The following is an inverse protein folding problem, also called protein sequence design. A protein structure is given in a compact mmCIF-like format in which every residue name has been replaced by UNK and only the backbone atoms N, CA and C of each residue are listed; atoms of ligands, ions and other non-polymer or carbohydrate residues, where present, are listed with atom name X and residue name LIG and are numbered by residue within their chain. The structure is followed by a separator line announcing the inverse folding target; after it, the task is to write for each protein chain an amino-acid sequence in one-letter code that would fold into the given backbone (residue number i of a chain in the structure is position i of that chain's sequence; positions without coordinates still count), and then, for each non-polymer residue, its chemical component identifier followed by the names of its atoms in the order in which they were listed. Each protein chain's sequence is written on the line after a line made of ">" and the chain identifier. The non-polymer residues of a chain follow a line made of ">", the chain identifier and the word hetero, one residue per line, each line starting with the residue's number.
data_IF_354498496923
#
_entry.id   IF_354498496923
#
_cell.length_a   1.000
_cell.length_b   1.000
_cell.length_c   1.000
_cell.angle_alpha   90.00
_cell.angle_beta   90.00
_cell.angle_gamma   90.00
#
_symmetry.space_group_name_H-M   'P 1'
#
loop_
_entity.id
_entity.type
_entity.pdbx_description
1 polymer ?
#
# COMPACT_ATOMS: atom_id res chain seq x y z
N UNK A 1 3.02 -0.54 -21.22
CA UNK A 1 4.15 0.10 -21.06
C UNK A 1 5.19 1.17 -21.61
N UNK A 2 6.16 -0.09 -22.27
CA UNK A 2 6.82 -0.20 -22.99
C UNK A 2 6.54 1.01 -24.33
N UNK A 3 5.52 0.34 -25.08
CA UNK A 3 4.61 1.12 -26.21
C UNK A 3 4.30 2.17 -26.33
N UNK A 4 4.29 2.76 -24.49
CA UNK A 4 3.49 4.04 -24.51
C UNK A 4 4.80 5.10 -23.68
N UNK A 5 5.91 4.97 -24.33
CA UNK A 5 6.90 5.68 -23.69
C UNK A 5 8.07 5.89 -22.35
N UNK A 6 7.70 4.58 -21.62
CA UNK A 6 8.41 3.85 -20.53
C UNK A 6 9.46 2.97 -21.70
N UNK A 7 11.13 3.19 -21.22
CA UNK A 7 11.42 1.80 -22.07
C UNK A 7 11.88 0.93 -21.14
N UNK A 8 11.19 0.49 -19.85
CA UNK A 8 11.51 -0.15 -19.16
C UNK A 8 9.98 -0.76 -18.40
N UNK A 9 9.20 -2.57 -17.98
CA UNK A 9 8.69 -2.35 -17.39
C UNK A 9 8.71 -3.36 -16.38
N UNK A 10 7.95 -3.74 -15.08
CA UNK A 10 8.71 -5.24 -14.74
C UNK A 10 6.96 -5.05 -13.33
N UNK A 11 6.66 -6.16 -13.41
CA UNK A 11 5.44 -5.88 -12.25
C UNK A 11 3.72 -6.52 -12.94
N UNK A 12 3.33 -6.06 -12.21
CA UNK A 12 1.58 -6.77 -12.18
C UNK A 12 0.92 -5.96 -13.22
N UNK A 13 0.64 -6.12 -14.28
CA UNK A 13 -0.49 -5.32 -15.47
C UNK A 13 -1.76 -5.18 -15.07
N UNK A 14 -2.36 -5.80 -14.02
CA UNK A 14 -3.39 -5.74 -13.37
C UNK A 14 -3.79 -5.04 -11.86
N UNK A 15 -4.98 -5.07 -11.73
CA UNK A 15 -5.45 -4.09 -10.46
C UNK A 15 -4.50 -5.04 -8.90
N UNK A 16 -4.79 -6.59 -8.43
CA UNK A 16 -3.94 -6.79 -7.28
C UNK A 16 -3.78 -8.07 -7.74
N UNK A 17 -2.91 -8.93 -7.07
CA UNK A 17 -2.24 -10.06 -6.58
C UNK A 17 -1.90 -10.58 -5.48
N UNK A 18 -1.66 -11.72 -5.37
CA UNK A 18 -1.37 -12.11 -3.85
C UNK A 18 0.61 -11.69 -4.09
N UNK A 19 0.73 -11.30 -2.84
CA UNK A 19 2.46 -10.52 -2.78
C UNK A 19 3.44 -11.31 -2.91
N UNK A 20 2.97 -12.64 -2.09
CA UNK A 20 4.24 -13.76 -2.33
C UNK A 20 4.00 -14.60 -3.48
N UNK A 21 2.73 -14.97 -4.08
CA UNK A 21 3.20 -15.55 -5.28
C UNK A 21 1.72 -15.08 -6.10
N UNK A 22 2.03 -13.98 -7.23
CA UNK A 22 1.03 -13.11 -7.94
C UNK A 22 1.15 -14.88 -8.70
N UNK A 23 0.96 -16.28 -9.30
CA UNK A 23 0.61 -16.94 -9.87
C UNK A 23 -0.81 -17.94 -8.95
N UNK A 24 -0.67 -18.67 -9.64
CA UNK A 24 -2.20 -19.91 -8.99
C UNK A 24 -1.31 -20.71 -8.83
N UNK A 25 -0.02 -21.67 -8.83
CA UNK A 25 0.41 -22.55 -8.66
C UNK A 25 1.49 -22.69 -7.39
N UNK A 26 1.18 -23.82 -6.33
CA UNK A 26 1.91 -23.60 -4.75
C UNK A 26 3.27 -23.74 -5.56
N UNK A 27 4.42 -23.36 -4.87
CA UNK A 27 5.58 -23.27 -4.79
C UNK A 27 5.83 -24.65 -4.14
N UNK A 28 6.97 -25.02 -3.97
CA UNK A 28 7.21 -26.79 -3.56
C UNK A 28 6.95 -26.38 -1.72
N UNK A 29 6.42 -27.23 -0.81
CA UNK A 29 6.59 -26.91 0.54
C UNK A 29 5.37 -25.96 0.70
N UNK A 30 4.26 -25.08 -0.54
CA UNK A 30 3.42 -24.03 0.21
C UNK A 30 1.98 -24.67 -0.23
N UNK A 31 1.37 -23.92 0.12
CA UNK A 31 -0.23 -23.90 0.02
C UNK A 31 -0.60 -23.02 -1.27
N UNK A 32 -1.92 -23.35 -1.83
CA UNK A 32 -2.05 -22.62 -3.05
C UNK A 32 -2.23 -20.88 -2.52
N UNK A 33 -1.59 -20.23 -3.45
CA UNK A 33 -1.54 -19.03 -3.46
C UNK A 33 -2.97 -18.56 -2.88
N UNK A 34 -3.61 -17.85 -2.07
CA UNK A 34 -4.80 -17.27 -2.13
C UNK A 34 -5.06 -16.55 -3.04
N UNK A 35 -6.50 -16.06 -3.55
CA UNK A 35 -6.84 -15.24 -4.39
C UNK A 35 -8.34 -14.90 -4.72
N UNK A 36 -8.75 -14.06 -5.46
CA UNK A 36 -10.13 -13.99 -5.32
C UNK A 36 -10.79 -14.63 -7.05
N UNK A 37 -11.39 -15.88 -6.40
CA UNK A 37 -12.22 -16.97 -7.86
C UNK A 37 -10.53 -17.88 -8.29
N UNK A 38 -11.31 -18.59 -8.43
CA UNK A 38 -10.52 -19.82 -8.67
C UNK A 38 -9.97 -20.08 -9.59
N UNK A 39 -10.11 -19.14 -11.18
CA UNK A 39 -10.10 -19.34 -12.19
C UNK A 39 -9.24 -17.48 -12.84
N UNK A 40 -8.51 -17.30 -11.84
CA UNK A 40 -8.73 -15.34 -12.48
C UNK A 40 -7.15 -15.46 -12.49
N UNK A 41 -6.33 -15.89 -13.60
CA UNK A 41 -4.94 -15.32 -13.94
C UNK A 41 -4.42 -14.18 -13.87
N UNK A 42 -3.65 -13.86 -13.19
CA UNK A 42 -2.96 -12.16 -13.48
C UNK A 42 -2.32 -11.88 -14.20
N UNK A 43 -1.83 -10.95 -15.16
CA UNK A 43 -1.39 -10.63 -16.03
C UNK A 43 0.02 -9.44 -14.94
N UNK A 44 1.11 -10.68 -15.43
CA UNK A 44 2.76 -10.08 -14.94
C UNK A 44 3.45 -9.27 -16.21
N UNK A 45 3.82 -8.66 -16.50
CA UNK A 45 4.35 -8.09 -17.42
C UNK A 45 6.08 -7.76 -17.25
N UNK A 46 7.03 -8.16 -18.05
CA UNK A 46 8.55 -7.80 -18.00
C UNK A 46 9.14 -7.25 -19.11
N UNK A 47 9.37 -6.35 -19.29
CA UNK A 47 9.63 -5.51 -20.34
C UNK A 47 7.93 -5.90 -21.51
N UNK A 48 8.17 -6.16 -22.48
CA UNK A 48 7.12 -6.35 -23.33
C UNK A 48 6.56 -7.83 -23.38
N UNK A 49 6.94 -8.80 -22.79
CA UNK A 49 6.58 -10.10 -22.35
C UNK A 49 5.42 -10.04 -21.23
N UNK A 50 4.17 -10.51 -21.92
CA UNK A 50 3.11 -10.65 -20.79
C UNK A 50 3.12 -12.14 -20.26
N UNK A 51 2.73 -12.21 -19.11
CA UNK A 51 2.96 -13.70 -18.27
C UNK A 51 1.83 -14.04 -17.41
N UNK A 52 1.08 -14.82 -18.10
CA UNK A 52 -0.48 -15.23 -17.62
C UNK A 52 -0.04 -16.20 -15.93
N UNK A 53 -0.31 -16.26 -15.35
CA UNK A 53 -0.34 -16.63 -13.60
C UNK A 53 1.45 -16.70 -13.46
N UNK A 54 1.74 -15.20 -13.70
CA UNK A 54 3.31 -15.63 -12.81
C UNK A 54 3.74 -15.72 -11.54
N UNK A 55 4.47 -17.17 -11.23
CA UNK A 55 4.89 -17.56 -10.19
C UNK A 55 6.44 -17.74 -10.13
N UNK A 56 7.21 -16.35 -9.47
CA UNK A 56 8.79 -17.02 -8.84
C UNK A 56 8.32 -17.92 -8.30
N UNK A 57 9.73 -18.52 -8.44
CA UNK A 57 10.12 -19.93 -7.85
C UNK A 57 10.43 -19.67 -6.44
N UNK A 58 11.13 -18.49 -6.27
CA UNK A 58 11.86 -18.04 -5.13
C UNK A 58 10.64 -18.00 -4.21
N UNK A 59 10.89 -18.30 -2.61
CA UNK A 59 9.90 -18.28 -1.75
C UNK A 59 9.79 -16.84 -0.96
N UNK A 60 11.29 -16.04 -0.62
CA UNK A 60 11.62 -14.97 -0.27
C UNK A 60 10.92 -13.85 -0.73
N UNK A 61 10.07 -14.16 -2.02
CA UNK A 61 9.54 -13.28 -3.22
C UNK A 61 8.63 -12.40 -2.56
N UNK A 62 8.44 -11.27 -2.54
CA UNK A 62 7.59 -10.48 -2.31
C UNK A 62 7.41 -9.16 -3.13
N UNK A 63 6.28 -8.90 -3.63
CA UNK A 63 6.05 -8.03 -4.45
C UNK A 63 6.31 -6.52 -4.49
N UNK A 64 6.24 -6.14 -3.39
CA UNK A 64 6.93 -4.95 -3.10
C UNK A 64 8.50 -4.72 -2.99
N UNK A 65 9.55 -5.62 -2.03
CA UNK A 65 10.34 -5.92 -2.44
C UNK A 65 10.95 -5.75 -4.00
N UNK A 66 10.34 -6.69 -4.55
CA UNK A 66 10.98 -7.21 -6.21
C UNK A 66 10.74 -5.99 -7.05
N UNK A 67 9.44 -5.12 -6.42
CA UNK A 67 9.20 -3.84 -7.57
C UNK A 67 10.19 -2.64 -7.26
N UNK A 68 11.02 -2.95 -5.94
CA UNK A 68 12.19 -1.98 -5.56
C UNK A 68 13.28 -2.34 -6.16
N UNK A 69 13.60 -3.31 -5.52
CA UNK A 69 14.72 -4.02 -6.79
C UNK A 69 15.14 -3.95 -8.34
N UNK A 70 14.03 -4.02 -8.62
CA UNK A 70 13.88 -4.10 -10.30
C UNK A 70 14.33 -2.54 -10.41
N UNK A 71 13.70 -1.52 -9.42
CA UNK A 71 13.66 -0.23 -9.63
C UNK A 71 15.06 0.61 -9.57
N UNK A 72 15.13 -0.59 -8.28
CA UNK A 72 17.41 0.11 -8.12
C UNK A 72 18.09 -0.32 -8.99
N UNK A 73 18.08 -1.21 -9.76
CA UNK A 73 18.46 -1.94 -10.66
C UNK A 73 18.74 -0.99 -12.04
N UNK A 74 17.78 -0.95 -12.40
CA UNK A 74 17.50 0.34 -13.20
C UNK A 74 17.85 1.62 -13.35
N UNK A 75 18.04 1.78 -12.25
CA UNK A 75 18.50 3.12 -11.68
C UNK A 75 20.42 2.99 -11.75
N UNK A 76 20.55 1.90 -11.11
CA UNK A 76 22.34 1.33 -11.54
C UNK A 76 22.62 1.34 -13.06
N UNK A 77 21.71 0.93 -13.71
CA UNK A 77 21.82 0.68 -15.23
C UNK A 77 21.80 2.20 -16.35
N UNK A 78 21.12 3.17 -15.47
CA UNK A 78 21.31 4.33 -16.60
C UNK A 78 21.81 5.33 -15.99
N UNK A 79 22.94 5.25 -14.90
CA UNK A 79 23.75 5.69 -13.83
C UNK A 79 24.09 6.98 -14.26
N UNK A 80 24.94 6.80 -15.83
CA UNK A 80 26.03 7.67 -16.82
C UNK A 80 25.53 7.67 -17.24
N UNK A 81 24.20 7.72 -17.79
CA UNK A 81 23.54 8.67 -18.78
C UNK A 81 23.42 10.05 -18.16
N UNK A 82 23.44 11.57 -19.16
CA UNK A 82 23.07 12.59 -19.01
C UNK A 82 21.86 13.02 -19.17
N UNK A 83 20.55 11.78 -19.73
CA UNK A 83 19.51 12.38 -19.16
C UNK A 83 18.70 12.35 -18.29
N UNK A 84 17.43 12.98 -18.23
CA UNK A 84 16.83 13.12 -16.36
C UNK A 84 16.18 11.51 -17.30
N UNK A 85 15.36 11.26 -15.81
CA UNK A 85 14.85 9.68 -15.68
C UNK A 85 13.58 10.12 -15.10
N UNK A 86 12.37 9.15 -15.67
CA UNK A 86 11.33 9.30 -14.85
C UNK A 86 11.26 7.68 -14.06
N UNK A 87 11.10 7.33 -12.87
CA UNK A 87 10.48 6.31 -12.24
C UNK A 87 8.81 6.41 -11.74
N UNK A 88 8.36 5.40 -12.61
CA UNK A 88 6.84 5.50 -12.24
C UNK A 88 6.84 4.04 -10.66
N UNK A 89 6.50 3.96 -9.83
CA UNK A 89 6.63 3.14 -8.80
C UNK A 89 5.49 2.58 -8.23
N UNK A 90 4.19 1.97 -8.79
CA UNK A 90 3.13 2.05 -8.53
C UNK A 90 2.91 0.81 -7.46
N UNK A 91 3.16 0.92 -6.18
CA UNK A 91 3.46 -0.24 -5.47
C UNK A 91 1.51 -0.45 -4.99
N UNK A 92 1.68 -2.11 -5.26
CA UNK A 92 0.15 -2.67 -5.26
C UNK A 92 -0.37 -2.65 -3.42
N UNK A 93 0.66 -2.67 -2.51
CA UNK A 93 0.66 -2.70 -1.23
C UNK A 93 0.06 -0.97 -0.93
N UNK A 94 -0.48 -0.75 0.37
CA UNK A 94 -1.46 -1.93 1.31
C UNK A 94 -2.53 -2.22 0.69
N UNK A 95 -3.32 -2.66 -0.58
CA UNK A 95 -4.62 -3.01 -1.14
C UNK A 95 -4.22 -4.49 -0.67
N UNK A 96 -5.74 -5.34 -0.55
CA UNK A 96 -5.88 -6.33 -0.27
C UNK A 96 -5.20 -7.33 -1.34
N UNK A 97 -5.23 -8.67 -1.01
CA UNK A 97 -5.11 -9.37 -0.05
C UNK A 97 -4.14 -9.16 1.31
N UNK A 98 -4.25 -9.21 2.37
CA UNK A 98 -3.56 -8.60 3.48
C UNK A 98 -2.49 -9.71 4.07
N UNK A 99 -1.11 -9.31 3.06
CA UNK A 99 0.08 -10.14 3.24
C UNK A 99 1.17 -9.38 3.94
N UNK A 100 2.15 -10.07 4.66
CA UNK A 100 3.19 -9.36 5.06
C UNK A 100 4.05 -10.51 5.89
N UNK A 101 5.26 -10.19 5.30
CA UNK A 101 6.27 -11.13 6.84
C UNK A 101 5.90 -11.43 8.05
N UNK A 102 5.70 -12.30 8.53
CA UNK A 102 5.90 -12.81 10.37
C UNK A 102 6.49 -11.75 11.00
N UNK A 103 7.96 -11.52 10.58
CA UNK A 103 8.02 -10.36 11.43
C UNK A 103 8.08 -8.74 11.31
N UNK A 104 7.37 -8.79 9.89
CA UNK A 104 6.84 -7.15 10.17
C UNK A 104 5.44 -7.46 10.74
N UNK A 105 4.56 -8.44 11.00
CA UNK A 105 3.04 -8.51 11.36
C UNK A 105 3.74 -8.25 13.11
N UNK A 106 4.42 -8.72 13.53
CA UNK A 106 4.72 -9.03 14.90
C UNK A 106 5.53 -7.81 15.42
N UNK A 107 5.93 -6.32 14.78
CA UNK A 107 5.97 -5.36 15.22
C UNK A 107 4.58 -4.53 15.40
N UNK A 108 3.59 -5.06 15.42
CA UNK A 108 2.16 -4.41 15.00
C UNK A 108 1.25 -5.01 15.70
N UNK A 109 1.10 -6.00 15.89
CA UNK A 109 0.65 -7.47 16.67
C UNK A 109 0.25 -6.89 18.20
N UNK A 110 -1.63 -6.64 18.62
CA UNK A 110 -1.63 -6.15 19.85
C UNK A 110 -1.60 -5.04 19.77
N UNK A 111 -1.12 -3.60 18.98
CA UNK A 111 -1.41 -2.65 18.68
C UNK A 111 -2.82 -2.07 18.93
N UNK A 112 -3.47 -2.57 17.73
CA UNK A 112 -4.94 -1.74 17.66
C UNK A 112 -6.21 -2.65 18.25
N UNK A 113 -5.94 -3.04 19.22
CA UNK A 113 -6.74 -3.82 20.21
C UNK A 113 -7.50 -2.78 21.44
N UNK A 114 -6.98 -1.29 21.16
CA UNK A 114 -7.73 -0.10 21.67
C UNK A 114 -9.29 0.19 20.65
N UNK A 115 -8.81 -0.55 19.36
CA UNK A 115 -10.43 -0.63 18.38
C UNK A 115 -9.73 0.75 17.72
N UNK A 116 -10.85 0.64 16.39
CA UNK A 116 -11.08 1.90 15.45
C UNK A 116 -11.61 3.38 15.99
N UNK A 117 -12.92 3.11 17.12
CA UNK A 117 -13.31 4.45 17.44
C UNK A 117 -11.98 4.98 18.13
N UNK A 118 -11.42 4.46 19.06
CA UNK A 118 -10.11 5.52 19.63
C UNK A 118 -9.18 5.73 19.32
N UNK A 119 -8.85 4.58 17.88
CA UNK A 119 -7.52 5.00 17.03
C UNK A 119 -8.39 6.51 16.02
N UNK A 120 -9.75 6.25 15.77
CA UNK A 120 -10.49 7.57 14.79
C UNK A 120 -10.09 8.78 15.60
N UNK A 121 -10.14 8.59 17.05
CA UNK A 121 -10.43 10.23 17.87
C UNK A 121 -8.77 10.61 18.03
N UNK A 122 -8.01 9.53 18.26
CA UNK A 122 -6.35 10.14 18.33
C UNK A 122 -5.35 10.24 17.10
N UNK A 123 -6.00 10.49 16.18
CA UNK A 123 -5.66 10.27 14.73
C UNK A 123 -6.27 11.19 14.32
N UNK A 124 -7.25 12.08 14.67
CA UNK A 124 -8.24 12.95 14.52
C UNK A 124 -7.56 13.98 15.01
N UNK A 125 -7.23 13.64 16.71
CA UNK A 125 -6.62 15.12 17.74
C UNK A 125 -5.56 15.13 17.36
N UNK A 126 -4.33 14.39 17.02
CA UNK A 126 -2.93 14.32 16.07
C UNK A 126 -3.14 15.31 15.04
N UNK A 127 -4.15 14.85 14.41
CA UNK A 127 -4.01 16.08 12.59
C UNK A 127 -3.94 16.95 13.22
N UNK A 128 -5.59 17.67 13.97
CA UNK A 128 -5.49 19.06 14.43
C UNK A 128 -4.42 19.38 14.92
N UNK A 129 -3.74 18.81 16.03
CA UNK A 129 -2.42 19.27 16.23
C UNK A 129 -1.20 19.70 15.73
N UNK A 130 -0.90 18.86 14.63
CA UNK A 130 -0.17 18.90 13.52
C UNK A 130 -0.45 20.23 12.69
N UNK A 131 -1.91 20.62 12.58
CA UNK A 131 -1.89 21.42 11.79
C UNK A 131 -2.32 20.83 10.00
N UNK A 132 -2.22 19.09 9.85
CA UNK A 132 -2.58 19.12 8.52
C UNK A 132 -4.53 19.17 8.44
N UNK A 133 -4.69 19.34 9.49
CA UNK A 133 -6.38 19.77 9.37
C UNK A 133 -6.83 21.18 9.77
N UNK A 134 -8.17 21.85 9.19
CA UNK A 134 -8.44 22.97 9.61
C UNK A 134 -8.84 22.75 10.83
N UNK A 135 -9.25 24.26 11.39
CA UNK A 135 -10.25 23.49 12.65
C UNK A 135 -11.83 23.63 13.13
N UNK A 136 -11.97 23.56 11.72
CA UNK A 136 -13.44 23.24 11.70
C UNK A 136 -14.21 21.93 10.94
N UNK A 137 -12.92 21.03 10.82
CA UNK A 137 -13.06 19.83 10.79
C UNK A 137 -13.57 19.26 11.62
N UNK A 138 -14.54 18.10 11.35
CA UNK A 138 -15.64 17.33 12.38
C UNK A 138 -15.21 16.00 11.89
N UNK A 139 -14.67 15.45 13.19
CA UNK A 139 -14.72 13.45 13.13
C UNK A 139 -15.76 13.59 12.40
N UNK A 140 -16.38 12.64 11.16
CA UNK A 140 -17.24 12.12 10.69
C UNK A 140 -17.86 11.05 11.57
N UNK A 141 -19.31 10.44 11.55
CA UNK A 141 -19.78 9.80 11.74
C UNK A 141 -19.19 8.35 11.35
N UNK A 142 -19.30 7.30 12.30
CA UNK A 142 -19.02 5.96 12.72
C UNK A 142 -19.51 5.70 10.97
N UNK A 143 -18.67 5.02 10.20
CA UNK A 143 -19.28 4.15 9.12
C UNK A 143 -19.29 1.99 9.46
N UNK A 144 -19.28 1.84 10.69
CA UNK A 144 -19.40 0.22 10.99
C UNK A 144 -19.87 0.47 12.84
N UNK A 145 -19.89 -1.04 12.93
CA UNK A 145 -20.28 -1.25 14.36
C UNK A 145 -19.55 -0.63 15.11
N UNK A 146 -20.14 -0.36 16.64
CA UNK A 146 -18.68 0.06 17.19
C UNK A 146 -17.94 -0.95 17.92
N UNK A 147 -16.83 -0.76 18.21
CA UNK A 147 -15.40 -1.55 18.60
C UNK A 147 -15.98 -2.35 19.94
N UNK A 148 -17.14 -1.77 20.90
CA UNK A 148 -17.09 -2.19 21.88
C UNK A 148 -18.78 -3.39 21.87
N UNK A 149 -19.07 -3.42 20.85
CA UNK A 149 -20.00 -4.53 20.39
C UNK A 149 -19.65 -5.75 19.80
N UNK A 150 -18.04 -6.17 19.50
CA UNK A 150 -17.44 -7.11 18.83
C UNK A 150 -17.20 -8.30 20.20
N UNK A 151 -17.31 -9.22 20.04
CA UNK A 151 -16.89 -10.07 21.27
C UNK A 151 -15.36 -10.00 20.83
N UNK A 152 -14.63 -10.61 21.92
CA UNK A 152 -13.00 -10.44 22.15
C UNK A 152 -12.27 -11.60 20.97
N UNK A 153 -12.89 -12.67 20.53
CA UNK A 153 -12.53 -13.11 19.42
C UNK A 153 -12.48 -12.42 18.30
N UNK A 154 -13.39 -11.68 17.58
CA UNK A 154 -13.21 -10.49 16.89
C UNK A 154 -12.62 -9.64 16.90
N UNK A 155 -12.35 -9.02 18.34
CA UNK A 155 -11.66 -8.22 18.96
C UNK A 155 -10.14 -8.58 18.30
N UNK A 156 -10.09 -9.31 18.88
CA UNK A 156 -8.48 -10.46 18.19
C UNK A 156 -8.02 -10.54 16.77
N UNK A 157 -9.47 -10.93 15.80
CA UNK A 157 -9.02 -10.43 14.46
C UNK A 157 -9.18 -9.46 13.83
N UNK A 158 -10.10 -8.65 14.02
CA UNK A 158 -9.55 -7.53 13.83
C UNK A 158 -8.38 -6.67 13.71
N UNK A 159 -7.23 -7.16 15.40
CA UNK A 159 -6.10 -6.65 15.63
C UNK A 159 -5.30 -6.75 14.78
N UNK A 160 -5.45 -8.21 14.27
CA UNK A 160 -4.24 -8.77 13.37
C UNK A 160 -4.59 -8.38 11.97
N UNK A 161 -5.90 -8.28 11.54
CA UNK A 161 -6.22 -7.50 10.19
C UNK A 161 -5.01 -5.87 9.81
N UNK A 162 -5.61 -5.21 11.41
CA UNK A 162 -4.68 -3.81 10.93
C UNK A 162 -3.69 -3.95 10.76
N UNK A 163 -2.71 -5.21 12.30
CA UNK A 163 -1.65 -5.76 11.90
C UNK A 163 -0.70 -5.87 10.93
N UNK A 164 -1.51 -6.71 9.87
CA UNK A 164 -1.13 -6.96 8.69
C UNK A 164 -1.12 -5.80 7.73
N UNK A 165 -2.19 -5.54 7.55
CA UNK A 165 -2.13 -4.02 7.07
C UNK A 165 -0.85 -3.16 7.40
N UNK A 166 -0.82 -2.71 8.44
CA UNK A 166 0.49 -1.73 9.36
C UNK A 166 1.59 -2.32 8.80
N UNK A 167 1.93 -3.97 8.75
CA UNK A 167 2.98 -4.16 8.21
C UNK A 167 3.40 -3.76 6.86
N UNK A 168 2.03 -4.50 5.89
CA UNK A 168 2.38 -4.15 3.83
C UNK A 168 2.76 -2.64 4.49
N UNK A 169 2.31 -1.85 5.02
CA UNK A 169 2.71 -0.03 4.63
C UNK A 169 4.41 0.01 5.24
N UNK A 170 4.67 -0.46 6.53
CA UNK A 170 6.17 -0.96 7.16
C UNK A 170 7.13 -1.07 6.04
N UNK A 171 7.01 -2.40 5.50
CA UNK A 171 7.28 -2.72 4.08
C UNK A 171 7.38 -1.97 2.81
N UNK A 172 6.63 -1.13 2.38
CA UNK A 172 6.74 -0.03 1.64
C UNK A 172 8.01 1.26 2.54
N UNK A 173 7.80 1.60 3.03
CA UNK A 173 8.53 2.22 3.91
C UNK A 173 9.93 2.12 4.01
N UNK A 174 10.26 0.50 4.57
CA UNK A 174 11.75 0.18 4.31
C UNK A 174 12.50 0.06 2.85
N UNK A 175 11.57 -0.13 2.25
CA UNK A 175 11.66 -0.33 0.13
C UNK A 175 12.08 1.25 0.13
N UNK A 176 11.21 1.65 0.29
CA UNK A 176 11.51 3.69 -0.10
C UNK A 176 12.83 3.68 1.00
N UNK A 177 12.95 3.59 2.21
CA UNK A 177 14.92 3.87 2.32
C UNK A 177 15.65 3.08 1.49
N UNK A 178 15.51 2.10 1.26
CA UNK A 178 16.64 1.16 0.21
C UNK A 178 16.67 2.46 -1.25
N UNK A 179 15.32 2.72 -1.67
CA UNK A 179 15.46 3.26 -2.51
C UNK A 179 15.96 4.57 -2.55
N UNK A 180 15.74 5.62 -1.55
CA UNK A 180 16.39 6.68 -1.35
C UNK A 180 17.94 6.62 -1.39
N UNK A 181 18.62 5.73 -0.72
CA UNK A 181 19.82 5.11 -0.28
C UNK A 181 20.60 4.88 -1.47
N UNK A 182 19.98 4.39 -2.54
CA UNK A 182 20.58 4.56 -3.93
C UNK A 182 20.49 5.12 -4.22
N UNK A 183 19.65 6.13 -4.73
CA UNK A 183 19.18 7.60 -5.19
C UNK A 183 20.39 8.66 -4.74
N UNK A 184 20.98 8.43 -3.34
CA UNK A 184 22.11 9.13 -2.71
C UNK A 184 23.35 8.67 -3.10
N UNK A 185 23.13 7.53 -3.01
CA UNK A 185 24.47 6.97 -3.22
C UNK A 185 25.03 7.00 -5.03
N UNK A 186 23.85 7.50 -5.67
CA UNK A 186 23.94 7.87 -7.27
C UNK A 186 24.21 8.97 -7.92
N UNK A 187 24.44 9.99 -6.44
CA UNK A 187 24.64 11.24 -6.22
C UNK A 187 23.88 12.25 -7.26
N UNK A 188 22.46 11.78 -7.40
CA UNK A 188 21.15 12.16 -8.15
C UNK A 188 20.16 12.55 -6.54
N UNK A 189 20.38 12.38 -6.19
CA UNK A 189 19.58 13.17 -4.62
C UNK A 189 18.92 14.60 -4.89
N UNK A 190 20.09 15.33 -4.77
CA UNK A 190 19.97 16.57 -4.90
C UNK A 190 19.02 17.22 -6.30
N UNK A 191 19.31 16.68 -6.94
CA UNK A 191 18.14 16.77 -8.31
C UNK A 191 17.17 16.09 -8.56
N UNK A 192 16.91 15.32 -7.72
CA UNK A 192 15.62 14.63 -7.99
C UNK A 192 14.10 14.94 -7.43
N UNK A 193 12.84 15.34 -7.91
CA UNK A 193 11.84 15.95 -7.44
C UNK A 193 11.04 14.09 -6.99
N UNK A 194 10.84 13.95 -5.84
CA UNK A 194 10.09 13.00 -5.07
C UNK A 194 8.77 13.55 -5.44
N UNK A 195 7.30 12.56 -5.72
CA UNK A 195 5.58 12.82 -5.51
C UNK A 195 5.51 11.45 -4.64
N UNK A 196 5.07 11.63 -3.61
CA UNK A 196 4.39 9.96 -3.19
C UNK A 196 2.75 10.70 -2.81
N UNK A 197 2.31 9.51 -3.42
CA UNK A 197 1.02 10.01 -2.60
C UNK A 197 0.26 8.18 -2.89
N UNK A 198 -1.34 8.71 -2.64
CA UNK A 198 -1.85 7.30 -2.75
C UNK A 198 -3.31 7.67 -3.82
N UNK A 199 -3.34 6.64 -4.31
CA UNK A 199 -4.55 6.98 -5.68
C UNK A 199 -6.23 7.40 -5.34
N UNK A 200 -6.23 6.43 -3.60
CA UNK A 200 -7.74 6.50 -3.51
C UNK A 200 -7.65 6.51 -2.06
N UNK A 201 -8.64 6.76 -1.05
CA UNK A 201 -9.00 6.30 -0.01
C UNK A 201 -9.12 5.07 0.30
N UNK A 202 -8.59 4.46 1.55
CA UNK A 202 -8.94 3.10 2.22
C UNK A 202 -10.27 2.27 1.44
N UNK A 203 -9.69 1.39 1.56
CA UNK A 203 -10.75 -0.11 0.93
C UNK A 203 -11.60 -0.70 1.53
N UNK A 204 -13.37 -0.52 1.86
CA UNK A 204 -13.60 -1.28 2.74
C UNK A 204 -14.78 -2.90 1.99
N UNK A 205 -14.08 -3.07 0.91
CA UNK A 205 -14.33 -4.53 0.35
C UNK A 205 -13.93 -5.65 1.21
N UNK A 206 -14.89 -6.34 0.97
CA UNK A 206 -14.67 -7.61 1.96
C UNK A 206 -14.66 -8.86 1.08
N UNK A 207 -14.47 -9.28 0.03
CA UNK A 207 -14.04 -10.34 -0.68
C UNK A 207 -13.02 -11.23 0.02
N UNK A 208 -13.35 -12.04 1.39
CA UNK A 208 -12.80 -12.45 1.81
C UNK A 208 -12.61 -14.06 1.56
N UNK A 209 -12.18 -14.70 0.52
CA UNK A 209 -12.66 -16.00 0.15
C UNK A 209 -11.83 -17.14 0.85
N UNK A 210 -11.06 -16.84 1.80
CA UNK A 210 -10.68 -17.68 2.76
C UNK A 210 -10.64 -17.27 4.21
N UNK A 211 -12.00 -17.46 4.60
CA UNK A 211 -12.63 -17.33 5.98
C UNK A 211 -12.07 -17.97 6.72
N UNK A 212 -11.28 -19.41 6.54
CA UNK A 212 -10.64 -20.34 7.99
C UNK A 212 -8.96 -19.67 7.69
N UNK A 213 -8.57 -19.03 7.03
CA UNK A 213 -6.99 -18.61 6.67
C UNK A 213 -6.25 -17.51 7.73
N UNK A 214 -6.20 -17.34 8.61
CA UNK A 214 -6.07 -15.55 9.27
C UNK A 214 -4.87 -14.86 7.92
N UNK A 215 -5.42 -13.52 8.02
CA UNK A 215 -4.45 -12.84 7.18
C UNK A 215 -3.22 -13.03 7.40
N UNK A 216 -2.22 -13.02 6.64
CA UNK A 216 -0.87 -12.63 6.55
C UNK A 216 0.10 -14.10 5.32
N UNK A 217 -0.25 -15.23 5.60
CA UNK A 217 0.07 -15.88 4.68
C UNK A 217 -0.10 -15.98 2.96
N UNK A 218 0.31 -16.93 2.34
CA UNK A 218 0.25 -16.90 1.18
C UNK A 218 -0.87 -17.12 1.00
N UNK A 219 -1.68 -18.25 1.26
CA UNK A 219 -2.84 -19.00 0.99
C UNK A 219 -3.87 -17.81 1.54
N UNK A 220 -3.52 -17.54 2.36
CA UNK A 220 -4.60 -15.81 2.69
C UNK A 220 -5.55 -15.18 1.77
N UNK A 221 -6.79 -14.63 1.57
CA UNK A 221 -7.20 -13.72 0.52
C UNK A 221 -8.14 -13.11 1.75
N UNK A 222 -7.63 -12.23 2.60
CA UNK A 222 -8.32 -11.61 3.77
C UNK A 222 -8.33 -9.81 3.14
N UNK A 223 -9.14 -9.10 3.86
CA UNK A 223 -9.33 -7.69 3.76
C UNK A 223 -9.63 -7.08 5.19
N UNK A 224 -9.19 -5.87 5.06
CA UNK A 224 -9.59 -5.03 6.16
C UNK A 224 -10.95 -4.58 6.48
N UNK A 225 -11.43 -4.50 7.50
CA UNK A 225 -12.78 -4.31 7.82
C UNK A 225 -13.30 -2.50 7.54
N UNK A 226 -14.96 -2.50 7.19
CA UNK A 226 -15.04 -1.13 7.05
C UNK A 226 -14.64 -0.39 8.19
N UNK A 227 -14.72 -0.81 9.85
CA UNK A 227 -13.99 0.01 10.45
C UNK A 227 -12.80 0.55 10.58
N UNK A 228 -11.90 -0.74 9.76
CA UNK A 228 -10.52 0.11 9.71
C UNK A 228 -10.27 1.13 8.54
N UNK A 229 -11.41 0.51 7.05
CA UNK A 229 -11.02 1.90 6.39
C UNK A 229 -11.66 3.00 6.91
N UNK A 230 -12.46 3.00 7.30
CA UNK A 230 -12.93 4.21 8.13
C UNK A 230 -11.83 4.94 8.89
N UNK A 231 -11.67 4.19 9.78
CA UNK A 231 -10.19 4.39 10.82
C UNK A 231 -8.79 5.04 10.02
N UNK A 232 -8.99 4.48 8.77
CA UNK A 232 -7.39 5.15 8.07
C UNK A 232 -7.91 6.10 7.15
N UNK A 233 -9.18 6.89 6.67
CA UNK A 233 -9.89 7.77 6.43
C UNK A 233 -10.10 9.12 6.88
N UNK A 234 -10.30 8.76 8.57
CA UNK A 234 -10.33 9.84 9.29
C UNK A 234 -9.57 10.99 9.14
N UNK A 235 -10.26 12.46 8.97
CA UNK A 235 -11.73 12.43 9.68
C UNK A 235 -12.74 12.69 8.57
N UNK A 236 -12.32 11.79 7.36
CA UNK A 236 -13.65 12.44 6.50
C UNK A 236 -13.98 11.00 6.66
N UNK A 237 -15.51 11.34 6.04
CA UNK A 237 -16.67 10.64 5.73
C UNK A 237 -16.33 9.55 4.28
N UNK A 238 -17.04 7.93 4.67
CA UNK A 238 -16.88 7.62 3.88
C UNK A 238 -15.16 6.88 3.66
N UNK A 239 -14.89 6.24 2.07
CA UNK A 239 -13.59 5.58 1.56
C UNK A 239 -13.86 5.30 0.09
N UNK A 240 -13.00 4.51 -0.83
CA UNK A 240 -12.52 4.07 -1.67
C UNK A 240 -14.14 3.87 -2.28
N UNK A 241 -14.51 3.88 -3.57
CA UNK A 241 -15.65 3.79 -4.59
C UNK A 241 -16.72 4.87 -4.06
N UNK A 242 -16.27 5.99 -3.32
CA UNK A 242 -17.36 6.91 -3.27
C UNK A 242 -16.57 8.20 -3.57
N UNK A 243 -17.56 9.09 -3.88
CA UNK A 243 -17.40 10.75 -3.77
C UNK A 243 -17.37 11.37 -2.81
N UNK A 244 -17.25 10.90 -1.54
CA UNK A 244 -16.78 11.63 -0.39
C UNK A 244 -15.54 11.68 -0.23
N UNK A 245 -15.15 12.47 0.82
CA UNK A 245 -13.70 13.57 0.59
C UNK A 245 -12.49 11.96 1.30
N UNK A 246 -13.47 10.83 2.02
CA UNK A 246 -12.39 9.73 2.91
C UNK A 246 -12.36 8.83 1.56
N UNK A 247 -12.65 9.25 0.39
CA UNK A 247 -12.86 8.38 -1.22
C UNK A 247 -11.62 8.97 -1.80
N UNK A 248 -11.85 10.13 -2.17
CA UNK A 248 -11.17 11.55 -3.27
C UNK A 248 -9.75 12.44 -2.26
N UNK A 249 -10.25 12.38 -1.17
CA UNK A 249 -9.02 13.37 -0.17
C UNK A 249 -8.14 12.23 -0.31
N UNK A 250 -6.63 12.44 -0.50
CA UNK A 250 -5.65 11.58 -0.43
C UNK A 250 -3.94 12.33 -0.11
N UNK A 251 -3.49 12.21 1.09
CA UNK A 251 -2.01 12.82 1.13
C UNK A 251 -1.65 12.98 0.09
N UNK A 252 -0.87 14.14 -0.26
CA UNK A 252 0.35 14.09 -1.30
C UNK A 252 1.53 14.73 -0.89
N UNK A 253 2.72 14.59 -1.09
CA UNK A 253 3.92 14.61 -0.45
C UNK A 253 4.64 14.81 -2.11
N UNK A 254 5.70 15.97 -1.57
CA UNK A 254 6.24 16.37 -3.17
C UNK A 254 7.77 17.08 -2.00
N UNK A 255 8.89 16.20 -2.55
CA UNK A 255 10.26 16.62 -1.98
C UNK A 255 11.23 16.87 -2.98
N UNK A 256 11.70 17.98 -3.33
CA UNK A 256 13.18 18.14 -4.05
C UNK A 256 13.86 19.26 -3.00
N UNK A 257 15.03 18.51 -2.57
CA UNK A 257 15.88 19.21 -2.15
C UNK A 257 16.55 20.50 -2.70
N UNK A 258 16.59 21.83 -2.05
CA UNK A 258 17.08 22.58 -2.40
C UNK A 258 16.14 23.68 -3.23
N UNK A 259 15.11 23.12 -3.50
CA UNK A 259 13.84 23.82 -4.70
C UNK A 259 12.39 24.09 -3.87
N UNK A 260 12.22 22.80 -2.91
CA UNK A 260 10.45 22.89 -2.19
C UNK A 260 10.98 23.13 -1.06
N UNK A 261 10.53 23.97 -0.22
CA UNK A 261 10.81 24.84 1.08
C UNK A 261 9.98 23.80 1.90
N UNK A 262 10.43 23.54 3.25
CA UNK A 262 9.75 22.53 3.56
C UNK A 262 8.71 23.46 4.60
N UNK A 263 7.05 22.65 4.32
CA UNK A 263 5.87 23.34 5.20
C UNK A 263 4.86 22.22 4.53
N UNK A 264 3.50 22.82 5.09
CA UNK A 264 2.39 22.13 4.72
C UNK A 264 1.52 23.43 3.72
N UNK A 265 0.37 22.67 3.18
CA UNK A 265 -0.36 23.51 2.36
C UNK A 265 -2.22 22.62 2.03
N UNK A 266 -3.19 23.58 2.50
CA UNK A 266 -4.00 22.80 2.24
C UNK A 266 -4.59 23.55 0.53
N UNK A 267 -4.03 23.44 -0.25
CA UNK A 267 -3.97 23.89 -1.52
C UNK A 267 -4.42 22.17 -2.04
N UNK A 268 -5.32 22.45 -3.10
CA UNK A 268 -5.70 21.55 -3.43
C UNK A 268 -5.55 21.14 -4.44
N UNK A 269 -5.17 19.62 -5.03
CA UNK A 269 -4.30 19.65 -6.12
C UNK A 269 -5.25 18.03 -6.80
N UNK A 270 -4.52 18.01 -7.98
CA UNK A 270 -5.56 16.61 -8.81
C UNK A 270 -4.60 15.88 -9.85
N UNK A 271 -4.51 14.30 -9.42
CA UNK A 271 -3.61 13.69 -9.86
C UNK A 271 -3.24 13.78 -11.17
N UNK A 272 -4.00 14.73 -12.16
CA UNK A 272 -3.76 14.88 -13.90
C UNK A 272 -2.75 16.24 -13.83
N UNK A 273 -2.90 16.72 -12.64
CA UNK A 273 -1.66 17.77 -12.48
C UNK A 273 -0.19 17.08 -12.25
N UNK A 274 -0.02 15.94 -11.97
CA UNK A 274 1.28 15.55 -11.91
C UNK A 274 1.50 14.65 -13.89
#
# INVERSE_FOLDING_TARGET
>A
PTTRGFARYYGLADGCCNFFNPGVEARDGEGLPGRKGQNRLRRWAIEDKVIMGYTNPDKDFYTTDAFTDYAMERLVEYKDEDKPFLLYLPYTAPHYPLHAWPEDIAKYRGKYKIGWDEIRKQRFARMNKMGIIGPNHKLSERASKAWEDLSEKQKDEEDLKMAVYAAMIDRVDQNLGRLFAKVKELKKWENTLILFLTDNGACPEQPNTTPNIPPGPVESYRTVSVGWANASNTPYRRFKSTDYEGGTRTPFIAHWPGVIKPGMTDQVGHIIDI
#
